data_IF_219649843457
#
_entry.id   IF_219649843457
#
_cell.length_a   1.000
_cell.length_b   1.000
_cell.length_c   1.000
_cell.angle_alpha   90.00
_cell.angle_beta   90.00
_cell.angle_gamma   90.00
#
_symmetry.space_group_name_H-M   'P 1'
#
loop_
_entity.id
_entity.type
_entity.pdbx_description
1 polymer ?
#
# COMPACT_ATOMS: atom_id res chain seq x y z
N UNK A 1 -13.59 15.71 -13.51
CA UNK A 1 -13.75 14.35 -12.43
C UNK A 1 -15.06 14.74 -11.42
N UNK A 2 -14.56 15.45 -10.90
CA UNK A 2 -15.77 15.46 -9.73
C UNK A 2 -16.70 16.59 -9.84
N UNK A 3 -16.59 17.54 -10.87
CA UNK A 3 -17.64 18.33 -11.99
C UNK A 3 -18.59 17.16 -12.39
N UNK A 4 -18.06 15.99 -12.99
CA UNK A 4 -18.76 15.10 -14.07
C UNK A 4 -19.79 14.30 -13.55
N UNK A 5 -19.43 14.04 -12.05
CA UNK A 5 -20.55 13.05 -11.23
C UNK A 5 -21.44 14.05 -11.27
N UNK A 6 -21.25 15.27 -10.38
CA UNK A 6 -22.91 16.28 -10.38
C UNK A 6 -23.36 16.46 -11.60
N UNK A 7 -23.04 16.19 -12.35
CA UNK A 7 -23.62 16.72 -13.75
C UNK A 7 -24.92 15.32 -13.73
N UNK A 8 -24.23 14.41 -13.90
CA UNK A 8 -24.32 12.79 -14.04
C UNK A 8 -25.68 12.59 -13.32
N UNK A 9 -25.53 13.04 -12.27
CA UNK A 9 -26.61 12.08 -11.07
C UNK A 9 -28.32 13.05 -11.12
N UNK A 10 -27.97 14.13 -12.16
CA UNK A 10 -29.48 14.50 -12.76
C UNK A 10 -30.13 13.60 -13.43
N UNK A 11 -29.80 12.57 -14.15
CA UNK A 11 -30.42 11.78 -15.17
C UNK A 11 -30.32 10.48 -15.25
N UNK A 12 -29.40 9.70 -13.99
CA UNK A 12 -29.60 8.62 -13.58
C UNK A 12 -30.52 7.62 -12.83
N UNK A 13 -31.01 6.50 -13.22
CA UNK A 13 -31.74 5.73 -12.35
C UNK A 13 -31.34 5.58 -11.00
N UNK A 14 -31.56 5.20 -9.83
CA UNK A 14 -31.01 5.02 -8.68
C UNK A 14 -30.16 3.54 -8.34
N UNK A 15 -30.51 2.54 -9.26
CA UNK A 15 -30.13 1.29 -9.14
C UNK A 15 -28.86 1.71 -10.36
N UNK A 16 -29.05 2.56 -11.11
CA UNK A 16 -27.76 2.23 -12.11
C UNK A 16 -26.64 3.52 -11.36
N UNK A 17 -27.10 4.10 -10.55
CA UNK A 17 -26.08 5.17 -9.37
C UNK A 17 -25.47 4.17 -8.57
N UNK A 18 -26.05 3.41 -8.02
CA UNK A 18 -25.73 2.21 -6.96
C UNK A 18 -24.69 1.19 -7.97
N UNK A 19 -25.27 0.62 -8.71
CA UNK A 19 -24.09 0.14 -9.98
C UNK A 19 -23.13 0.80 -10.18
N UNK A 20 -22.79 1.96 -10.57
CA UNK A 20 -21.44 2.46 -11.15
C UNK A 20 -20.79 2.61 -9.57
N UNK A 21 -21.28 3.08 -8.59
CA UNK A 21 -21.03 3.36 -7.14
C UNK A 21 -20.12 2.40 -6.47
N UNK A 22 -20.92 1.05 -6.86
CA UNK A 22 -20.28 -0.34 -6.60
C UNK A 22 -19.08 -0.69 -7.90
N UNK A 23 -19.51 -0.50 -8.56
CA UNK A 23 -18.13 -0.79 -9.54
C UNK A 23 -16.80 0.41 -9.23
N UNK A 24 -16.88 1.93 -9.09
CA UNK A 24 -15.70 2.38 -8.76
C UNK A 24 -15.36 1.76 -7.21
N UNK A 25 -16.10 1.63 -6.16
CA UNK A 25 -15.40 0.89 -5.13
C UNK A 25 -14.39 -0.32 -5.29
N UNK A 26 -14.67 -1.29 -6.17
CA UNK A 26 -14.09 -2.27 -6.49
C UNK A 26 -13.14 -1.83 -7.21
N UNK A 27 -12.98 -0.95 -8.23
CA UNK A 27 -11.65 -0.45 -8.55
C UNK A 27 -10.96 0.27 -7.42
N UNK A 28 -11.46 1.40 -7.01
CA UNK A 28 -10.33 1.40 -6.16
C UNK A 28 -9.72 0.52 -4.74
N UNK A 29 -10.58 -0.34 -4.87
CA UNK A 29 -10.15 -1.43 -3.65
C UNK A 29 -8.96 -2.54 -4.89
N UNK A 30 -8.50 -2.68 -5.74
CA UNK A 30 -8.02 -2.97 -6.63
C UNK A 30 -6.89 -2.34 -6.54
N UNK A 31 -7.22 -0.66 -7.18
CA UNK A 31 -5.99 0.02 -7.17
C UNK A 31 -5.25 0.54 -5.97
N UNK A 32 -6.24 -0.30 -4.75
CA UNK A 32 -5.28 0.52 -3.50
C UNK A 32 -4.31 -0.96 -2.91
N UNK A 33 -4.93 -2.26 -3.43
CA UNK A 33 -4.40 -3.90 -3.18
C UNK A 33 -2.89 -3.19 -4.31
N UNK A 34 -2.96 -3.32 -5.51
CA UNK A 34 -2.02 -3.09 -6.22
C UNK A 34 -0.90 -1.96 -5.92
N UNK A 35 -1.07 -0.69 -5.23
CA UNK A 35 -0.04 -0.32 -4.29
C UNK A 35 0.33 -0.56 -3.24
N UNK A 36 -0.38 -1.15 -1.90
CA UNK A 36 -0.05 -2.12 -1.39
C UNK A 36 0.97 -3.23 -1.44
N UNK A 37 0.95 -3.76 -2.52
CA UNK A 37 1.54 -5.11 -3.15
C UNK A 37 3.16 -4.31 -3.76
N UNK A 38 2.95 -3.12 -4.76
CA UNK A 38 4.41 -3.11 -4.87
C UNK A 38 4.94 -2.16 -3.97
N UNK A 39 4.47 -1.48 -2.84
CA UNK A 39 4.68 -1.21 -1.95
C UNK A 39 5.63 -1.86 -1.04
N UNK A 40 5.10 -2.97 -0.92
CA UNK A 40 5.68 -3.96 0.41
C UNK A 40 6.78 -4.75 -0.73
N UNK A 41 6.48 -5.00 -1.83
CA UNK A 41 7.34 -5.61 -2.96
C UNK A 41 8.96 -4.55 -2.54
N UNK A 42 8.70 -3.46 -3.17
CA UNK A 42 9.57 -2.07 -2.64
C UNK A 42 10.65 -1.92 -1.35
N UNK A 43 9.57 -1.91 -0.21
CA UNK A 43 10.20 -2.37 0.81
C UNK A 43 11.05 -3.94 1.46
N UNK A 44 10.38 -5.16 0.86
CA UNK A 44 10.74 -6.29 0.69
C UNK A 44 12.47 -5.68 0.39
N UNK A 45 13.04 -5.32 -0.55
CA UNK A 45 13.81 -5.58 -1.75
C UNK A 45 14.86 -4.76 -0.75
N UNK A 46 14.57 -3.54 -0.13
CA UNK A 46 15.58 -2.24 0.51
C UNK A 46 15.55 -3.01 1.73
N UNK A 47 14.98 -4.05 2.83
CA UNK A 47 15.01 -4.62 3.73
C UNK A 47 16.13 -5.54 2.84
N UNK A 48 16.06 -6.40 2.15
CA UNK A 48 16.70 -7.58 1.92
C UNK A 48 18.49 -6.89 1.44
N UNK A 49 18.44 -5.84 0.97
CA UNK A 49 20.25 -5.14 0.45
C UNK A 49 20.01 -4.86 1.65
N UNK A 50 19.40 -3.77 3.04
CA UNK A 50 20.26 -3.61 3.98
C UNK A 50 20.46 -4.91 5.28
N UNK A 51 19.94 -6.22 5.07
CA UNK A 51 20.18 -7.16 5.46
C UNK A 51 21.53 -8.07 4.92
N UNK A 52 21.56 -7.79 3.59
CA UNK A 52 22.94 -8.25 3.02
C UNK A 52 24.47 -7.37 3.46
N UNK A 53 24.14 -6.46 3.30
CA UNK A 53 25.06 -4.92 3.27
C UNK A 53 25.35 -5.26 5.17
N UNK A 54 24.50 -5.28 6.22
CA UNK A 54 25.04 -5.51 7.63
C UNK A 54 24.91 -7.60 8.24
N UNK A 55 24.91 -8.36 6.93
CA UNK A 55 25.34 -9.46 7.12
C UNK A 55 24.25 -10.27 7.97
N UNK A 56 22.93 -9.87 8.34
CA UNK A 56 22.17 -10.27 9.25
C UNK A 56 21.39 -11.84 8.52
N UNK A 57 20.92 -12.48 9.51
CA UNK A 57 20.81 -13.99 8.49
C UNK A 57 18.84 -13.55 8.93
N UNK A 58 18.12 -13.20 10.06
CA UNK A 58 16.87 -13.09 10.12
C UNK A 58 16.39 -11.83 10.64
N UNK A 59 15.44 -11.20 9.57
CA UNK A 59 15.19 -9.80 9.83
C UNK A 59 13.86 -10.05 10.74
N UNK A 60 12.96 -9.87 11.86
CA UNK A 60 12.08 -9.62 12.38
C UNK A 60 11.13 -8.24 12.16
N UNK A 61 9.94 -8.53 12.29
CA UNK A 61 9.17 -7.24 12.00
C UNK A 61 9.03 -6.44 13.81
N UNK A 62 9.04 -5.72 14.44
CA UNK A 62 9.63 -5.34 15.56
C UNK A 62 8.21 -5.12 16.19
N UNK A 63 7.11 -5.53 16.04
CA UNK A 63 6.09 -5.89 16.95
C UNK A 63 5.92 -7.32 17.43
N UNK A 64 6.93 -8.16 17.09
CA UNK A 64 7.00 -9.59 17.69
C UNK A 64 8.83 -9.75 18.62
N UNK A 65 8.94 -8.47 19.02
CA UNK A 65 10.31 -8.45 19.75
C UNK A 65 10.37 -7.15 20.73
N UNK A 66 10.34 -7.61 22.16
CA UNK A 66 10.61 -7.22 23.06
C UNK A 66 11.72 -6.71 23.31
N UNK A 67 12.99 -7.15 23.14
CA UNK A 67 14.24 -6.76 23.83
C UNK A 67 15.21 -7.43 22.53
N UNK A 68 15.87 -6.52 22.53
CA UNK A 68 17.11 -6.57 21.37
C UNK A 68 17.39 -6.63 20.19
N UNK A 69 18.18 -6.78 19.50
CA UNK A 69 18.60 -6.94 17.25
C UNK A 69 18.96 -5.42 17.24
N UNK A 70 19.71 -5.47 16.27
CA UNK A 70 19.95 -4.18 15.10
C UNK A 70 18.77 -3.31 14.56
N UNK A 71 18.59 -2.27 15.06
CA UNK A 71 17.36 -2.11 13.82
C UNK A 71 17.59 -1.56 13.20
N UNK A 72 17.06 -2.28 11.87
CA UNK A 72 17.05 -1.44 10.39
C UNK A 72 16.40 -0.15 9.78
N UNK A 73 14.94 0.00 10.90
CA UNK A 73 13.78 0.94 10.13
C UNK A 73 14.58 2.27 9.39
N UNK A 74 15.39 2.67 9.92
CA UNK A 74 15.57 4.02 9.30
C UNK A 74 16.74 3.92 8.26
N UNK A 75 17.64 2.77 8.17
CA UNK A 75 18.73 2.94 6.44
C UNK A 75 17.51 2.22 5.87
N UNK A 76 16.66 1.13 5.80
CA UNK A 76 15.52 1.10 4.81
C UNK A 76 14.79 1.94 4.47
N UNK A 77 14.23 2.95 5.52
CA UNK A 77 13.55 4.42 4.90
C UNK A 77 14.30 5.29 3.86
N UNK A 78 15.18 5.36 4.74
CA UNK A 78 16.36 6.23 4.09
C UNK A 78 16.56 6.17 2.57
N UNK A 79 16.28 4.71 2.12
CA UNK A 79 16.53 3.91 0.88
C UNK A 79 14.95 4.01 -0.06
N UNK A 80 13.94 4.18 0.61
CA UNK A 80 12.75 4.45 0.06
C UNK A 80 12.47 5.37 -0.07
N UNK A 81 13.29 6.32 0.14
CA UNK A 81 12.97 8.01 -0.36
C UNK A 81 13.86 7.90 -1.84
#
# INVERSE_FOLDING_TARGET
MVADLRLLTGQLGKEDLEARRQAYLRELATLRRDFEERLNQRIHAAVAEEARGRRLRVVLVKQVTRFGGIDITDAVLARLK
#
